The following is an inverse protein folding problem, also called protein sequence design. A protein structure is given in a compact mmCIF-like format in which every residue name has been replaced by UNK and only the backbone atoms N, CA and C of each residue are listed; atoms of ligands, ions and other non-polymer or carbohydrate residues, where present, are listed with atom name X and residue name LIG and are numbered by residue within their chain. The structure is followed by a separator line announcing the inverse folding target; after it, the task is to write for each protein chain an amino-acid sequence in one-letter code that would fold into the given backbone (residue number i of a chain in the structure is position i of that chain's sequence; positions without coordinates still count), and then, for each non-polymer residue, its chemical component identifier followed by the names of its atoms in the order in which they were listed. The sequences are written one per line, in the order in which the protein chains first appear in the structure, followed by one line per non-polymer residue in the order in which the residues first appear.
data_IF_449394703448
#
_entry.id   IF_449394703448
#
_cell.length_a   1.000
_cell.length_b   1.000
_cell.length_c   1.000
_cell.angle_alpha   90.00
_cell.angle_beta   90.00
_cell.angle_gamma   90.00
#
_symmetry.space_group_name_H-M   'P 1'
#
loop_
_entity.id
_entity.type
_entity.pdbx_description
1 polymer ?
#
# COMPACT_ATOMS: atom_id res chain seq x y z
N UNK A 1 19.54 4.92 -6.01
CA UNK A 1 19.53 5.44 -4.99
C UNK A 1 17.83 5.19 -4.85
N UNK A 2 17.62 4.81 -3.63
CA UNK A 2 16.12 4.81 -3.31
C UNK A 2 15.67 5.83 -2.41
N UNK A 3 15.12 6.70 -2.46
CA UNK A 3 14.53 7.93 -1.64
C UNK A 3 12.77 7.93 -0.81
N UNK A 4 13.08 7.20 -0.05
CA UNK A 4 11.41 7.03 1.05
C UNK A 4 11.00 8.60 1.59
N UNK A 5 9.95 8.65 1.67
CA UNK A 5 9.42 9.98 2.08
C UNK A 5 9.81 11.36 1.19
N UNK A 6 9.27 12.37 1.49
CA UNK A 6 8.97 12.89 2.75
C UNK A 6 8.13 12.65 4.03
N UNK A 7 8.11 12.75 4.81
CA UNK A 7 6.42 12.59 5.65
C UNK A 7 5.88 10.96 5.76
N UNK A 8 6.69 10.29 6.21
CA UNK A 8 6.36 8.95 6.09
C UNK A 8 7.56 8.47 7.48
N UNK A 9 6.60 6.89 7.66
CA UNK A 9 6.74 6.14 8.79
C UNK A 9 8.56 5.27 8.60
N UNK A 10 9.02 5.37 7.16
CA UNK A 10 10.21 4.78 6.83
C UNK A 10 10.11 3.38 6.35
N UNK A 11 10.91 2.47 6.55
CA UNK A 11 10.83 0.64 5.83
C UNK A 11 11.29 -0.23 6.61
N UNK A 12 10.78 -0.85 7.06
CA UNK A 12 11.22 -2.50 7.92
C UNK A 12 11.09 -3.73 7.00
N UNK A 13 12.23 -4.15 7.14
CA UNK A 13 12.00 -5.91 6.68
C UNK A 13 12.07 -6.69 7.90
N UNK A 14 11.29 -7.53 8.14
CA UNK A 14 11.12 -7.83 10.23
C UNK A 14 12.04 -8.75 9.69
N UNK A 15 12.77 -8.61 11.13
CA UNK A 15 14.06 -9.60 11.59
C UNK A 15 15.42 -9.32 10.64
N UNK A 16 15.46 -8.36 9.75
CA UNK A 16 16.27 -8.10 9.29
C UNK A 16 17.28 -6.27 9.44
N UNK A 17 16.02 -5.52 9.33
CA UNK A 17 16.62 -4.32 9.06
C UNK A 17 14.68 -3.22 9.42
N UNK A 18 15.28 -2.42 9.74
CA UNK A 18 14.36 -0.55 10.64
C UNK A 18 15.03 0.31 10.14
N UNK A 19 14.27 1.51 9.02
CA UNK A 19 15.04 2.84 8.92
C UNK A 19 13.93 3.66 9.24
N UNK A 20 13.67 4.20 10.28
CA UNK A 20 12.31 4.99 10.66
C UNK A 20 11.72 4.66 11.99
N UNK A 21 10.45 5.02 12.08
CA UNK A 21 9.99 5.20 13.39
C UNK A 21 8.89 3.93 13.77
N UNK A 22 8.31 2.65 12.52
CA UNK A 22 8.42 1.63 12.48
C UNK A 22 7.77 0.52 14.13
N UNK A 23 7.21 0.53 14.36
CA UNK A 23 6.78 -0.44 15.69
C UNK A 23 7.31 -1.80 15.07
N UNK A 24 8.21 -2.36 15.41
CA UNK A 24 8.78 -3.53 15.23
C UNK A 24 8.13 -4.54 15.76
N UNK A 25 7.61 -4.32 16.58
CA UNK A 25 6.58 -5.92 17.79
C UNK A 25 5.62 -5.85 16.70
N UNK A 26 4.92 -5.38 16.41
CA UNK A 26 3.54 -6.05 15.28
C UNK A 26 3.75 -6.05 14.37
N UNK A 27 4.85 -6.72 13.57
CA UNK A 27 5.47 -6.94 12.02
C UNK A 27 5.68 -8.52 12.79
N UNK A 28 5.32 -9.45 12.09
CA UNK A 28 5.71 -10.86 11.65
C UNK A 28 6.74 -11.15 10.42
N UNK A 29 7.67 -11.61 10.72
CA UNK A 29 8.28 -11.93 9.13
C UNK A 29 8.32 -13.01 8.39
N UNK A 30 8.10 -12.50 6.90
CA UNK A 30 7.22 -13.47 6.06
C UNK A 30 7.34 -12.96 4.55
N UNK A 31 6.11 -13.19 4.12
CA UNK A 31 5.94 -12.99 2.50
C UNK A 31 5.26 -11.77 2.19
N UNK A 32 4.78 -10.97 2.77
CA UNK A 32 3.78 -10.08 2.10
C UNK A 32 4.36 -8.84 2.05
N UNK A 33 4.72 -7.66 0.82
CA UNK A 33 5.03 -6.24 1.02
C UNK A 33 3.96 -5.80 1.03
N UNK A 34 4.59 -4.73 1.83
CA UNK A 34 3.48 -3.13 2.04
C UNK A 34 3.91 -2.08 1.78
N UNK A 35 2.99 -1.76 0.93
CA UNK A 35 3.62 0.07 0.19
C UNK A 35 2.58 0.82 1.02
N UNK A 36 2.23 1.90 1.35
CA UNK A 36 1.76 2.72 1.37
C UNK A 36 1.91 4.55 1.85
N UNK A 37 1.34 5.47 1.47
CA UNK A 37 1.19 6.37 1.82
C UNK A 37 1.06 6.91 3.59
N UNK A 38 0.39 6.08 4.08
CA UNK A 38 0.22 6.35 5.37
C UNK A 38 0.14 5.12 6.46
N UNK A 39 1.31 5.79 6.93
CA UNK A 39 2.20 4.51 8.19
C UNK A 39 0.91 4.15 8.75
N UNK A 40 0.09 4.70 9.37
CA UNK A 40 -0.70 4.48 10.40
C UNK A 40 -1.66 3.01 9.97
N UNK A 41 -1.79 2.87 8.89
CA UNK A 41 -2.93 1.94 7.88
C UNK A 41 -1.81 1.17 7.59
N UNK A 42 -0.83 1.03 7.09
CA UNK A 42 0.86 0.17 7.07
C UNK A 42 0.89 -0.92 8.39
N UNK A 43 0.66 0.40 9.41
CA UNK A 43 0.11 -1.14 10.74
C UNK A 43 -0.66 -2.01 11.20
N UNK A 44 -1.93 -1.12 10.79
CA UNK A 44 -3.47 -1.86 10.57
C UNK A 44 -2.53 -3.19 10.25
N UNK A 45 -2.79 -2.68 8.64
CA UNK A 45 -2.37 -4.39 7.62
C UNK A 45 -1.01 -5.14 8.52
N UNK A 46 -0.23 -4.40 9.02
CA UNK A 46 0.87 -5.82 9.51
C UNK A 46 0.45 -6.17 10.58
N UNK A 47 -0.77 -5.55 11.52
CA UNK A 47 -0.69 -6.26 12.64
C UNK A 47 -2.35 -7.27 12.70
N UNK A 48 -2.97 -7.02 11.82
CA UNK A 48 -4.16 -7.82 11.03
C UNK A 48 -3.18 -9.13 10.05
N UNK A 49 -2.46 -8.83 9.31
CA UNK A 49 -1.92 -9.89 9.04
C UNK A 49 -0.65 -10.63 9.97
N UNK A 50 -0.25 -10.20 11.18
CA UNK A 50 0.04 -10.89 12.33
C UNK A 50 -0.93 -11.73 13.27
N UNK A 51 -2.01 -10.91 13.18
CA UNK A 51 -2.78 -11.66 13.85
C UNK A 51 -3.50 -13.42 13.00
N UNK A 52 -3.66 -13.61 11.74
CA UNK A 52 -3.71 -14.14 10.89
C UNK A 52 -2.35 -15.44 10.63
N UNK A 53 -1.20 -14.97 10.91
CA UNK A 53 0.22 -15.53 11.44
C UNK A 53 0.54 -15.80 9.99
N UNK A 54 0.55 -14.52 9.55
CA UNK A 54 0.79 -14.15 7.90
C UNK A 54 2.01 -13.11 8.11
N UNK A 55 3.15 -13.28 8.01
CA UNK A 55 4.21 -11.85 8.23
C UNK A 55 4.28 -11.16 6.49
N UNK A 56 5.62 -10.12 7.20
CA UNK A 56 5.59 -9.13 6.24
C UNK A 56 7.22 -9.41 5.58
N UNK A 57 7.61 -9.06 4.42
CA UNK A 57 8.52 -9.33 3.54
C UNK A 57 9.68 -7.69 3.94
N UNK A 58 8.35 -7.18 3.36
CA UNK A 58 9.22 -5.72 3.62
C UNK A 58 7.80 -4.91 3.28
N UNK A 59 8.00 -3.56 4.37
CA UNK A 59 6.72 -2.61 4.68
C UNK A 59 7.46 -1.54 4.35
N UNK A 60 7.04 -0.53 3.34
CA UNK A 60 7.66 0.55 2.83
C UNK A 60 6.75 2.16 2.99
N UNK A 61 6.85 2.89 3.76
CA UNK A 61 6.48 4.24 3.93
C UNK A 61 6.37 5.06 2.61
N UNK A 62 5.97 5.61 1.69
CA UNK A 62 6.24 6.51 0.33
C UNK A 62 5.82 7.85 0.76
N UNK A 63 5.12 8.09 1.59
CA UNK A 63 4.83 9.27 2.38
C UNK A 63 3.15 9.97 2.09
N UNK A 64 2.45 10.57 2.66
CA UNK A 64 1.46 11.04 2.49
C UNK A 64 1.86 12.82 1.71
N UNK A 65 2.79 12.92 1.15
CA UNK A 65 3.33 14.74 0.57
C UNK A 65 2.87 14.57 -0.90
N UNK A 66 2.57 15.29 -1.54
CA UNK A 66 2.20 15.72 -2.90
C UNK A 66 3.56 15.00 -4.16
N UNK A 67 4.53 15.22 -3.60
CA UNK A 67 5.87 14.98 -4.16
C UNK A 67 6.76 13.99 -2.85
N UNK A 68 6.90 12.99 -3.45
CA UNK A 68 7.22 11.56 -3.24
C UNK A 68 8.87 11.24 -3.57
N UNK A 69 10.07 11.52 -2.94
CA UNK A 69 10.93 10.20 -3.42
C UNK A 69 10.94 9.34 -4.09
N UNK A 70 10.36 8.34 -3.98
CA UNK A 70 9.82 6.87 -4.37
C UNK A 70 8.27 6.73 -4.82
N UNK A 71 7.67 6.43 -5.73
CA UNK A 71 6.27 6.24 -5.89
C UNK A 71 5.67 5.03 -5.44
N UNK A 72 4.16 4.73 -5.64
CA UNK A 72 3.81 3.62 -5.43
C UNK A 72 4.41 2.37 -7.04
N UNK A 73 5.02 3.06 -7.68
CA UNK A 73 5.39 2.27 -9.34
C UNK A 73 6.67 1.72 -8.90
N UNK A 74 7.47 2.43 -7.97
CA UNK A 74 9.20 2.06 -8.07
C UNK A 74 9.08 0.99 -7.20
N UNK A 75 8.04 1.20 -5.80
CA UNK A 75 8.18 -0.12 -4.72
C UNK A 75 7.26 -1.62 -5.30
N UNK A 76 6.21 -0.77 -6.19
CA UNK A 76 5.95 -2.75 -6.63
C UNK A 76 6.60 -3.40 -7.91
N UNK A 77 7.71 -2.51 -8.44
CA UNK A 77 8.79 -2.75 -9.09
C UNK A 77 9.53 -3.75 -8.69
N UNK A 78 9.84 -2.91 -7.15
CA UNK A 78 11.12 -3.96 -6.40
C UNK A 78 10.22 -5.38 -5.71
N UNK A 79 8.93 -5.20 -5.16
CA UNK A 79 8.19 -6.27 -4.76
C UNK A 79 7.98 -7.29 -5.75
N UNK A 80 8.05 -7.02 -7.13
CA UNK A 80 7.95 -8.00 -7.96
C UNK A 80 9.27 -8.58 -8.51
N UNK A 81 10.05 -8.05 -8.18
CA UNK A 81 11.78 -8.38 -8.45
C UNK A 81 12.46 -9.05 -6.82
N UNK A 82 11.34 -9.18 -5.87
CA UNK A 82 11.85 -10.03 -4.67
C UNK A 82 11.29 -11.51 -4.40
N UNK A 83 12.06 -12.46 -4.73
CA UNK A 83 11.73 -13.52 -4.04
C UNK A 83 11.04 -13.83 -2.74
N UNK A 84 11.63 -12.64 -1.69
CA UNK A 84 10.94 -13.15 -0.66
C UNK A 84 9.22 -12.59 -0.10
N UNK A 85 9.10 -11.50 -1.52
CA UNK A 85 7.86 -11.22 -1.84
C UNK A 85 6.94 -11.59 -2.64
N UNK A 86 5.79 -12.45 -1.70
CA UNK A 86 4.92 -13.39 -2.74
C UNK A 86 3.50 -12.83 -2.85
N UNK A 87 2.60 -11.73 -2.21
CA UNK A 87 1.91 -10.88 -2.35
C UNK A 87 1.89 -9.40 -2.14
N UNK A 88 1.36 -8.37 -2.47
CA UNK A 88 1.17 -7.18 -2.36
C UNK A 88 0.06 -6.42 -1.33
N UNK A 89 0.81 -5.72 -0.46
CA UNK A 89 -0.26 -4.80 -0.16
C UNK A 89 -0.30 -3.05 -0.49
N UNK A 90 -1.29 -2.99 -1.67
CA UNK A 90 -0.99 -1.18 -1.44
C UNK A 90 -1.93 -0.33 -0.21
N UNK A 91 -1.50 0.45 0.09
CA UNK A 91 -2.20 1.29 0.95
C UNK A 91 -2.15 2.91 0.26
N UNK A 92 -3.17 3.07 -0.49
CA UNK A 92 -3.68 4.42 -1.10
C UNK A 92 -4.72 5.27 -0.62
N UNK A 93 -4.78 6.63 -0.47
CA UNK A 93 -5.88 7.71 -0.16
C UNK A 93 -5.91 8.56 -2.21
N UNK A 94 -6.94 9.52 -1.22
CA UNK A 94 -7.22 10.22 -1.83
C UNK A 94 -6.47 11.52 -2.55
N UNK A 95 -6.27 11.91 -3.22
CA UNK A 95 -5.51 12.48 -4.34
C UNK A 95 -4.34 12.79 -5.14
N UNK A 96 -3.90 12.97 -6.12
CA UNK A 96 -2.81 12.74 -6.81
C UNK A 96 -3.03 11.51 -7.91
N UNK A 97 -2.39 11.72 -8.89
CA UNK A 97 -2.43 10.64 -9.69
C UNK A 97 -1.64 8.79 -9.61
N UNK A 98 -0.94 8.99 -8.17
CA UNK A 98 0.03 7.92 -8.28
C UNK A 98 -0.22 6.71 -7.91
N UNK A 99 -2.07 6.15 -7.13
CA UNK A 99 -2.32 5.26 -7.86
C UNK A 99 -2.75 4.72 -8.91
N UNK A 100 -3.45 5.60 -9.50
CA UNK A 100 -3.96 5.10 -11.62
C UNK A 100 -2.58 5.00 -12.17
N UNK A 101 -0.86 5.73 -11.85
CA UNK A 101 0.13 5.12 -12.39
C UNK A 101 -0.13 3.75 -12.08
N UNK A 102 -0.10 3.24 -10.72
CA UNK A 102 0.44 2.15 -9.81
C UNK A 102 -0.73 0.84 -10.59
N UNK A 103 -2.00 1.25 -10.86
CA UNK A 103 -2.71 0.45 -11.70
C UNK A 103 -2.36 -0.31 -13.08
N UNK A 104 -2.45 1.04 -13.78
CA UNK A 104 -1.19 1.14 -15.11
C UNK A 104 -0.07 0.07 -14.76
N UNK A 105 1.22 0.57 -14.21
CA UNK A 105 2.34 -0.50 -13.90
C UNK A 105 1.75 -1.90 -13.37
N UNK A 106 0.81 -2.22 -12.72
CA UNK A 106 0.50 -3.98 -12.41
C UNK A 106 0.16 -4.26 -13.30
N UNK A 107 -1.11 -3.84 -13.85
CA UNK A 107 -1.74 -4.41 -15.17
C UNK A 107 -0.61 -5.35 -16.15
N UNK A 108 0.01 -4.40 -16.60
CA UNK A 108 1.28 -4.80 -17.96
C UNK A 108 2.70 -5.55 -16.92
N UNK A 109 2.97 -5.91 -15.58
CA UNK A 109 4.23 -5.61 -15.12
C UNK A 109 4.43 -6.43 -13.69
N UNK A 110 3.02 -6.65 -13.05
CA UNK A 110 3.70 -7.18 -11.95
C UNK A 110 1.87 -8.73 -12.28
N UNK A 111 3.25 -9.77 -12.29
CA UNK A 111 2.31 -11.05 -12.09
C UNK A 111 2.07 -11.71 -10.35
N UNK A 112 1.91 -11.30 -9.42
CA UNK A 112 1.87 -11.27 -7.72
C UNK A 112 0.88 -10.88 -7.81
N UNK A 113 -0.27 -11.49 -7.16
CA UNK A 113 -1.55 -11.07 -6.67
C UNK A 113 -1.37 -9.52 -5.89
N UNK A 114 -1.89 -8.55 -5.95
CA UNK A 114 -2.29 -7.05 -5.59
C UNK A 114 -3.27 -7.28 -4.68
N UNK A 115 -3.36 -6.98 -3.02
CA UNK A 115 -4.60 -6.30 -2.47
C UNK A 115 -4.27 -4.91 -2.17
N UNK A 116 -5.69 -4.17 -2.21
CA UNK A 116 -5.12 -2.57 -2.09
C UNK A 116 -6.45 -2.65 -1.27
N UNK A 117 -5.94 -0.97 -0.73
CA UNK A 117 -7.18 -0.81 0.16
C UNK A 117 -7.01 1.23 -0.16
N UNK A 118 -7.72 1.50 -0.55
CA UNK A 118 -7.81 3.42 -0.71
C UNK A 118 -8.96 4.11 0.19
N UNK A 119 -8.10 5.00 1.21
CA UNK A 119 -8.81 6.06 2.07
C UNK A 119 -9.39 6.85 1.79
N UNK A 120 -10.70 7.61 2.37
CA UNK A 120 -11.20 8.48 2.13
C UNK A 120 -12.69 8.22 1.05
N UNK A 121 -13.25 7.15 1.22
CA UNK A 121 -14.47 6.93 0.23
C UNK A 121 -15.39 8.03 0.82
N UNK A 122 -15.67 8.88 1.46
CA UNK A 122 -16.09 10.08 2.30
C UNK A 122 -16.09 10.76 1.81
N UNK A 123 -14.62 11.49 1.78
CA UNK A 123 -13.78 12.74 1.90
C UNK A 123 -14.55 13.06 0.50
N UNK A 124 -14.90 14.80 1.21
CA UNK A 124 -15.23 15.53 0.26
C UNK A 124 -14.49 16.91 -0.64
N UNK A 125 -14.68 17.00 -1.79
CA UNK A 125 -13.14 17.42 -3.21
C UNK A 125 -13.52 18.95 -2.46
N UNK A 126 -11.96 19.10 -2.82
CA UNK A 126 -11.36 20.21 -2.36
C UNK A 126 -11.31 20.42 -0.71
N UNK A 127 -11.05 19.53 0.08
CA UNK A 127 -10.52 19.28 1.80
C UNK A 127 -9.22 18.68 1.83
N UNK A 128 -8.44 19.39 1.90
CA UNK A 128 -7.18 18.41 2.66
C UNK A 128 -7.18 17.56 3.79
N UNK A 129 -6.99 16.07 3.81
CA UNK A 129 -7.81 15.34 4.81
C UNK A 129 -6.63 14.53 5.10
N UNK A 130 -6.21 15.40 6.20
CA UNK A 130 -4.55 14.95 7.24
C UNK A 130 -3.49 14.97 6.41
N UNK A 131 -3.33 14.38 5.03
CA UNK A 131 -1.98 14.63 4.10
C UNK A 131 -2.01 15.62 3.33
N UNK A 132 -1.13 16.36 3.38
CA UNK A 132 -1.16 17.39 2.14
C UNK A 132 -1.10 17.05 0.84
N UNK A 133 -1.04 15.54 0.50
CA UNK A 133 -1.75 15.09 -0.44
C UNK A 133 -2.81 14.85 -0.80
N UNK A 134 -3.61 14.44 0.37
CA UNK A 134 -4.99 13.99 0.29
C UNK A 134 -5.79 15.06 0.07
N UNK A 135 -5.92 15.35 -0.80
CA UNK A 135 -6.76 16.53 -1.44
C UNK A 135 -7.73 16.03 -3.21
N UNK A 136 -8.85 16.32 -3.21
CA UNK A 136 -9.44 15.84 -4.36
C UNK A 136 -9.70 17.38 -5.46
N UNK A 137 -8.98 16.81 -6.19
CA UNK A 137 -8.70 18.75 -7.37
C UNK A 137 -8.60 18.31 -8.65
N UNK A 138 -8.52 17.12 -8.68
CA UNK A 138 -8.71 16.35 -10.29
C UNK A 138 -9.30 15.35 -10.18
N UNK A 139 -10.20 15.22 -11.61
CA UNK A 139 -10.71 13.63 -11.80
C UNK A 139 -9.90 12.66 -11.68
N UNK A 140 -10.09 11.48 -11.22
CA UNK A 140 -9.63 10.20 -11.25
C UNK A 140 -8.92 10.30 -9.22
N UNK A 141 -8.88 11.38 -8.83
CA UNK A 141 -8.33 11.27 -7.44
C UNK A 141 -8.69 11.00 -6.41
N UNK A 142 -10.27 10.89 -6.19
CA UNK A 142 -11.25 10.55 -5.36
C UNK A 142 -10.72 8.78 -5.21
N UNK A 143 -11.45 8.71 -3.95
CA UNK A 143 -11.37 7.11 -3.45
C UNK A 143 -11.72 6.07 -4.34
N UNK A 144 -13.19 6.66 -4.82
CA UNK A 144 -13.74 5.50 -5.67
C UNK A 144 -13.57 5.35 -6.83
N UNK A 145 -13.24 6.26 -7.77
CA UNK A 145 -12.24 6.20 -8.78
C UNK A 145 -11.15 5.47 -9.00
N UNK A 146 -10.58 5.51 -8.24
CA UNK A 146 -9.13 5.34 -7.30
C UNK A 146 -9.33 3.39 -7.40
N UNK A 147 -10.42 2.95 -6.59
CA UNK A 147 -10.95 1.96 -6.20
C UNK A 147 -11.25 0.90 -7.90
N UNK A 148 -11.80 2.08 -8.73
CA UNK A 148 -12.71 1.38 -10.02
C UNK A 148 -11.67 1.25 -10.72
N UNK A 149 -10.23 1.77 -10.91
CA UNK A 149 -9.15 1.97 -11.69
C UNK A 149 -8.53 0.68 -11.09
N UNK A 150 -8.17 0.51 -10.00
CA UNK A 150 -7.45 -0.51 -9.36
C UNK A 150 -7.90 -2.00 -9.95
N UNK A 151 -9.56 -2.08 -9.14
CA UNK A 151 -10.02 -3.22 -9.78
C UNK A 151 -9.85 -3.38 -11.08
N UNK A 152 -10.39 -2.24 -12.23
CA UNK A 152 -9.86 -2.87 -13.67
C UNK A 152 -9.17 -3.18 -13.93
N UNK A 153 -7.29 -2.89 -13.03
CA UNK A 153 -6.21 -3.33 -13.27
C UNK A 153 -6.11 -4.80 -12.72
N UNK A 154 -7.30 -5.89 -11.92
CA UNK A 154 -6.57 -7.06 -11.68
C UNK A 154 -6.71 -6.87 -10.02
N UNK A 155 -6.83 -5.65 -9.02
CA UNK A 155 -6.27 -5.72 -7.90
C UNK A 155 -7.50 -6.01 -7.28
N UNK A 156 -7.36 -6.72 -6.08
CA UNK A 156 -8.10 -7.13 -5.18
C UNK A 156 -8.37 -5.55 -4.28
N UNK A 157 -10.40 -5.30 -4.17
CA UNK A 157 -10.03 -3.62 -3.37
C UNK A 157 -10.56 -4.14 -2.06
N UNK A 158 -9.77 -4.34 -0.94
CA UNK A 158 -10.50 -3.99 0.54
C UNK A 158 -11.26 -2.87 0.83
N UNK A 159 -12.64 -3.31 1.24
CA UNK A 159 -13.78 -2.39 0.91
C UNK A 159 -13.57 -1.65 2.49
N UNK A 160 -13.03 -2.13 3.05
CA UNK A 160 -12.69 -0.54 4.15
C UNK A 160 -11.48 -1.46 5.27
N UNK A 161 -10.82 -1.02 5.99
CA UNK A 161 -9.41 -0.80 6.52
C UNK A 161 -9.66 -1.98 7.48
N UNK A 162 -10.64 -2.74 8.32
CA UNK A 162 -10.81 -3.72 9.29
C UNK A 162 -10.29 -5.09 8.85
N UNK A 163 -10.60 -4.80 7.16
CA UNK A 163 -10.55 -6.32 6.80
C UNK A 163 -9.57 -6.74 5.82
N UNK A 164 -8.53 -5.75 6.00
CA UNK A 164 -7.04 -5.67 5.22
C UNK A 164 -6.62 -6.93 5.04
N UNK A 165 -6.35 -7.49 6.49
CA UNK A 165 -5.80 -8.66 6.55
C UNK A 165 -6.41 -10.21 6.13
N UNK A 166 -7.64 -10.08 6.32
CA UNK A 166 -8.91 -11.01 6.07
C UNK A 166 -8.69 -11.17 4.13
N UNK A 167 -8.78 -9.88 3.38
CA UNK A 167 -8.71 -10.11 2.13
C UNK A 167 -7.19 -10.31 1.57
N UNK A 168 -6.33 -9.73 2.43
CA UNK A 168 -4.74 -10.76 1.60
C UNK A 168 -4.78 -12.49 2.13
N UNK A 169 -5.63 -13.20 3.06
CA UNK A 169 -5.17 -13.97 3.55
C UNK A 169 -6.17 -14.96 2.52
N UNK A 170 -7.39 -14.34 2.16
CA UNK A 170 -8.06 -14.88 1.14
C UNK A 170 -7.53 -15.13 -0.32
N UNK A 171 -6.75 -14.14 -0.65
CA UNK A 171 -6.12 -14.19 -2.02
C UNK A 171 -4.95 -14.93 -1.89
N UNK A 172 -4.05 -15.07 -0.79
CA UNK A 172 -2.81 -15.62 -0.60
C UNK A 172 -3.74 -17.31 -0.47
N UNK A 173 -4.44 -17.81 0.15
CA UNK A 173 -5.35 -19.27 -0.63
C UNK A 173 -5.66 -19.65 -1.73
N UNK A 174 -5.76 -18.20 -2.54
CA UNK A 174 -6.21 -19.13 -4.13
C UNK A 174 -5.34 -18.76 -5.05
N UNK A 175 -3.98 -18.61 -4.14
CA UNK A 175 -2.97 -18.33 -5.38
C UNK A 175 -1.91 -19.59 -4.99
N UNK A 176 -2.40 -20.31 -3.77
CA UNK A 176 -1.41 -21.71 -3.31
C UNK A 176 -1.72 -22.80 -3.97
#
# INVERSE_FOLDING_TARGET
MILTGPNCAGTISPGKALLGIMPGHIYLQGNVGIVGRSGTLGYEAAAQLKAHGIGVSTSVGIGGDPINGSSFKDILQRFEEDDDTHVICMIGEIGGPQEAEAAAYIKDNVNKPVVAYVAGLTAPKGRTMGHAGAIISAFGESASEKVEILSAAGVTVAPNPAVIGDTIAKVMKQAA
#
